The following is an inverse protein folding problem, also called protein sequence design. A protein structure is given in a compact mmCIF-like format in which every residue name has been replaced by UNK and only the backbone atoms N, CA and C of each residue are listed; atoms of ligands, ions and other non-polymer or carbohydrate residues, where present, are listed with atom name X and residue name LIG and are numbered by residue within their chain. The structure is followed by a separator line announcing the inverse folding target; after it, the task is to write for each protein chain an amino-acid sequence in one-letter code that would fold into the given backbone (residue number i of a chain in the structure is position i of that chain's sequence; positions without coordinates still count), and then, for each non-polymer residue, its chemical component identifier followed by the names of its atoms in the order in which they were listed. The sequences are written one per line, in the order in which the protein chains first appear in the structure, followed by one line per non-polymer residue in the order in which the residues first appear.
data_IF_790008639523
#
_entry.id   IF_790008639523
#
_cell.length_a   1.000
_cell.length_b   1.000
_cell.length_c   1.000
_cell.angle_alpha   90.00
_cell.angle_beta   90.00
_cell.angle_gamma   90.00
#
_symmetry.space_group_name_H-M   'P 1'
#
loop_
_entity.id
_entity.type
_entity.pdbx_description
1 polymer ?
#
# COMPACT_ATOMS: atom_id res chain seq x y z
N UNK A 1 -21.30 -20.83 12.08
CA UNK A 1 -22.54 -19.74 12.27
C UNK A 1 -21.99 -18.66 14.05
N UNK A 2 -21.79 -19.57 15.02
CA UNK A 2 -21.29 -19.22 16.11
C UNK A 2 -19.93 -18.76 15.90
N UNK A 3 -18.74 -19.24 15.08
CA UNK A 3 -17.37 -18.44 14.80
C UNK A 3 -17.52 -16.95 13.93
N UNK A 4 -18.47 -16.54 13.24
CA UNK A 4 -18.78 -15.63 12.42
C UNK A 4 -19.25 -14.30 13.09
N UNK A 5 -20.41 -15.02 14.41
CA UNK A 5 -21.04 -13.92 15.16
C UNK A 5 -19.66 -13.25 15.60
N UNK A 6 -18.83 -14.22 16.71
CA UNK A 6 -17.42 -13.69 17.30
C UNK A 6 -16.89 -12.79 16.31
N UNK A 7 -16.59 -13.18 15.18
CA UNK A 7 -15.18 -12.13 14.21
C UNK A 7 -16.07 -11.01 13.97
N UNK A 8 -17.49 -10.79 13.87
CA UNK A 8 -18.13 -9.69 13.49
C UNK A 8 -18.47 -9.00 15.28
N UNK A 9 -18.89 -9.16 16.42
CA UNK A 9 -18.86 -8.80 17.78
C UNK A 9 -17.03 -8.41 18.31
N UNK A 10 -15.96 -9.19 17.55
CA UNK A 10 -14.71 -8.46 17.78
C UNK A 10 -14.28 -7.39 16.95
N UNK A 11 -14.81 -7.17 15.45
CA UNK A 11 -14.78 -5.91 14.86
C UNK A 11 -15.35 -4.77 15.39
N UNK A 12 -16.21 -5.02 16.28
CA UNK A 12 -17.36 -3.93 16.47
C UNK A 12 -17.20 -3.49 18.02
N UNK A 13 -15.64 -4.29 18.47
CA UNK A 13 -15.37 -3.63 19.69
C UNK A 13 -14.24 -2.98 19.49
N UNK A 14 -13.76 -2.91 18.29
CA UNK A 14 -12.64 -1.96 17.76
C UNK A 14 -13.50 -0.31 17.35
N UNK A 15 -14.22 -0.16 17.50
CA UNK A 15 -15.68 1.01 16.75
C UNK A 15 -15.89 1.67 17.64
N UNK A 16 -14.83 2.11 18.67
CA UNK A 16 -15.07 3.11 19.50
C UNK A 16 -14.71 5.01 18.95
N UNK A 17 -15.23 5.27 18.53
CA UNK A 17 -14.81 6.58 17.95
C UNK A 17 -14.43 7.55 19.03
N UNK A 18 -12.74 7.75 19.37
CA UNK A 18 -12.79 8.44 20.28
C UNK A 18 -12.32 9.19 19.44
N UNK A 19 -12.51 11.13 19.75
CA UNK A 19 -12.17 12.22 19.31
C UNK A 19 -10.70 12.46 18.60
N UNK A 20 -10.06 11.67 18.65
CA UNK A 20 -9.04 11.78 18.64
C UNK A 20 -8.24 10.52 17.48
N UNK A 21 -8.73 9.91 17.33
CA UNK A 21 -8.76 8.76 16.19
C UNK A 21 -9.56 9.01 14.94
N UNK A 22 -8.61 9.08 13.83
CA UNK A 22 -9.59 8.68 12.43
C UNK A 22 -8.87 7.25 11.69
N UNK A 23 -10.23 7.32 10.71
CA UNK A 23 -9.35 6.34 9.57
C UNK A 23 -9.31 7.01 8.29
N UNK A 24 -7.98 6.54 7.61
CA UNK A 24 -8.02 6.87 6.46
C UNK A 24 -7.59 5.59 4.97
N UNK A 25 -8.77 6.21 4.59
CA UNK A 25 -8.77 5.26 3.07
C UNK A 25 -8.52 5.65 2.26
N UNK A 26 -7.33 4.78 1.25
CA UNK A 26 -6.81 5.64 0.13
C UNK A 26 -7.11 5.10 -1.42
N UNK A 27 -7.14 4.92 -2.37
CA UNK A 27 -7.30 4.62 -3.78
C UNK A 27 -6.02 5.62 -4.53
N UNK A 28 -5.32 5.12 -5.07
CA UNK A 28 -3.98 5.16 -5.90
C UNK A 28 -3.66 4.94 -6.83
N UNK A 29 -3.30 5.07 -8.27
CA UNK A 29 -2.73 5.05 -9.63
C UNK A 29 -1.34 5.15 -9.02
N UNK A 30 -0.61 3.60 -9.66
CA UNK A 30 0.94 3.74 -8.92
C UNK A 30 1.47 3.21 -10.17
N UNK A 31 2.49 3.96 -10.09
CA UNK A 31 3.97 3.51 -11.19
C UNK A 31 4.79 2.99 -10.29
N UNK A 32 4.97 1.32 -11.18
CA UNK A 32 5.89 0.43 -9.99
C UNK A 32 7.22 0.23 -10.93
N UNK A 33 8.41 0.45 -10.45
CA UNK A 33 9.53 0.35 -11.49
C UNK A 33 10.42 -0.94 -10.16
N UNK A 34 10.25 -2.13 -10.76
CA UNK A 34 11.19 -3.45 -10.48
C UNK A 34 12.24 -3.02 -10.87
N UNK A 35 13.41 -2.97 -10.12
CA UNK A 35 14.94 -3.17 -10.43
C UNK A 35 15.06 -3.97 -10.40
N UNK A 36 16.60 -4.00 -11.21
CA UNK A 36 17.48 -5.44 -11.70
C UNK A 36 18.44 -5.01 -12.62
N UNK A 37 19.21 -6.28 -12.94
CA UNK A 37 19.60 -5.96 -14.88
C UNK A 37 18.88 -5.56 -15.58
N UNK A 38 17.61 -6.13 -15.59
CA UNK A 38 16.79 -5.37 -16.88
C UNK A 38 15.32 -4.99 -15.93
N UNK A 39 15.64 -3.42 -15.61
CA UNK A 39 14.74 -3.11 -15.08
C UNK A 39 12.91 -3.09 -15.95
N UNK A 40 11.81 -3.64 -15.10
CA UNK A 40 10.39 -3.74 -15.87
C UNK A 40 9.48 -2.15 -14.92
N UNK A 41 8.96 -1.81 -15.73
CA UNK A 41 8.23 -0.73 -15.17
C UNK A 41 6.84 -1.37 -15.34
N UNK A 42 5.92 -1.38 -14.15
CA UNK A 42 4.62 -1.78 -14.36
C UNK A 42 4.23 -0.60 -13.91
N UNK A 43 2.31 -0.25 -14.25
CA UNK A 43 1.45 0.54 -13.83
C UNK A 43 0.40 -0.51 -13.36
N UNK A 44 0.03 -0.06 -12.01
CA UNK A 44 -1.31 -0.09 -11.32
C UNK A 44 -2.18 0.57 -10.66
N UNK A 45 -2.68 -0.39 -9.71
CA UNK A 45 -3.61 0.52 -8.67
C UNK A 45 -3.48 -0.53 -7.13
N UNK A 46 -3.38 0.39 -6.04
CA UNK A 46 -3.02 0.50 -4.76
C UNK A 46 -4.33 1.16 -3.81
N UNK A 47 -4.76 0.24 -3.00
CA UNK A 47 -5.36 0.84 -1.76
C UNK A 47 -4.44 0.68 -0.79
N UNK A 48 -4.87 1.38 0.54
CA UNK A 48 -4.54 1.67 1.49
C UNK A 48 -5.68 1.93 2.79
N UNK A 49 -5.58 1.30 3.64
CA UNK A 49 -6.42 2.04 5.12
C UNK A 49 -5.42 2.35 6.20
N UNK A 50 -5.49 3.18 6.89
CA UNK A 50 -4.34 3.64 8.25
C UNK A 50 -5.33 4.30 9.33
N UNK A 51 -4.85 3.29 10.24
CA UNK A 51 -5.45 3.90 11.56
C UNK A 51 -4.83 4.66 12.48
N UNK A 52 -4.89 5.98 12.10
CA UNK A 52 -4.08 7.06 13.27
C UNK A 52 -4.27 7.15 14.37
N UNK A 53 -3.71 7.60 15.44
CA UNK A 53 -4.02 8.34 16.63
C UNK A 53 -2.97 9.33 16.90
N UNK A 54 -3.71 10.49 16.89
CA UNK A 54 -2.71 11.68 16.99
C UNK A 54 -1.67 11.59 15.67
N UNK A 55 -0.54 11.46 16.40
CA UNK A 55 0.91 11.68 15.03
C UNK A 55 1.22 10.12 14.43
N UNK A 56 0.73 9.22 15.32
CA UNK A 56 1.32 7.60 15.04
C UNK A 56 0.01 6.84 14.80
N UNK A 57 0.25 6.07 13.19
CA UNK A 57 -1.01 4.89 12.92
C UNK A 57 -0.29 3.79 12.77
N UNK A 58 -1.35 2.67 12.37
CA UNK A 58 -1.18 1.67 11.62
C UNK A 58 -1.22 1.70 10.18
N UNK A 59 -0.85 1.17 8.94
CA UNK A 59 -1.16 1.61 7.63
C UNK A 59 -1.26 0.01 7.04
N UNK A 60 -2.26 -0.51 6.76
CA UNK A 60 -2.20 -1.58 5.69
C UNK A 60 -2.16 -1.28 4.05
N UNK A 61 -1.43 -1.80 3.46
CA UNK A 61 -1.61 -1.28 1.43
C UNK A 61 -1.49 -2.45 1.23
N UNK A 62 -2.38 -2.72 0.36
CA UNK A 62 -2.63 -3.55 -0.89
C UNK A 62 -2.40 -3.43 -2.11
N UNK A 63 -1.89 -3.65 -3.25
CA UNK A 63 -1.16 -3.56 -4.40
C UNK A 63 -1.03 -4.22 -5.43
N UNK A 64 -1.96 -3.85 -6.80
CA UNK A 64 -1.49 -5.19 -7.95
C UNK A 64 -1.19 -3.88 -9.12
N UNK A 65 -0.25 -4.28 -9.92
CA UNK A 65 1.18 -3.84 -10.96
C UNK A 65 0.67 -4.93 -12.11
N UNK A 66 0.80 -4.69 -13.05
CA UNK A 66 0.61 -5.38 -14.33
C UNK A 66 1.68 -4.40 -15.28
N UNK A 67 2.47 -6.13 -16.21
CA UNK A 67 2.92 -5.13 -17.53
C UNK A 67 3.14 -6.10 -18.37
N UNK A 68 3.56 -5.99 -19.77
CA UNK A 68 3.28 -7.19 -20.87
C UNK A 68 4.98 -6.31 -21.64
N UNK A 69 5.83 -6.87 -20.87
CA UNK A 69 7.78 -7.05 -21.68
C UNK A 69 7.49 -7.89 -22.42
N UNK A 70 7.45 -7.57 -23.77
CA UNK A 70 7.87 -8.14 -24.91
C UNK A 70 7.02 -9.57 -24.87
N UNK A 71 6.05 -9.27 -24.29
CA UNK A 71 4.66 -10.36 -24.96
C UNK A 71 4.40 -11.06 -23.55
N UNK A 72 5.33 -11.06 -22.24
CA UNK A 72 5.04 -12.06 -21.37
C UNK A 72 4.09 -10.77 -19.98
N UNK A 73 3.45 -11.38 -19.58
CA UNK A 73 2.31 -11.13 -18.59
C UNK A 73 2.65 -11.40 -17.43
N UNK A 74 3.63 -9.89 -16.71
CA UNK A 74 3.95 -10.20 -15.52
C UNK A 74 2.54 -8.97 -14.61
N UNK A 75 2.46 -9.97 -13.60
CA UNK A 75 1.54 -9.67 -12.78
C UNK A 75 1.94 -9.27 -11.29
N UNK A 76 2.41 -8.42 -10.81
CA UNK A 76 2.71 -7.96 -8.92
C UNK A 76 1.79 -7.95 -8.12
N UNK A 77 1.32 -8.62 -7.11
CA UNK A 77 0.75 -8.58 -6.09
C UNK A 77 1.37 -8.01 -4.52
N UNK A 78 1.03 -7.36 -4.27
CA UNK A 78 1.49 -6.78 -2.67
C UNK A 78 0.65 -6.84 -1.37
N UNK A 79 0.60 -7.19 -0.35
CA UNK A 79 -0.14 -7.02 0.99
C UNK A 79 1.34 -6.47 1.70
N UNK A 80 1.21 -6.06 2.65
CA UNK A 80 2.10 -5.06 2.94
C UNK A 80 0.91 -4.34 4.05
N UNK A 81 1.57 -4.54 5.35
CA UNK A 81 1.34 -3.42 6.85
C UNK A 81 2.41 -3.13 7.72
N UNK A 82 2.01 -1.78 8.49
CA UNK A 82 3.05 -1.62 9.75
C UNK A 82 2.86 0.16 10.13
N UNK A 83 3.53 0.35 10.79
CA UNK A 83 3.41 1.68 11.15
C UNK A 83 3.46 2.75 10.64
N UNK A 84 2.66 4.20 10.63
CA UNK A 84 2.83 5.29 9.73
C UNK A 84 2.74 6.39 10.91
N UNK A 85 3.52 7.50 10.93
CA UNK A 85 3.80 8.17 11.24
C UNK A 85 3.01 10.01 9.86
N UNK A 86 2.04 10.50 10.74
CA UNK A 86 1.08 11.82 10.09
C UNK A 86 1.39 12.43 10.95
N UNK A 87 1.90 14.06 10.50
CA UNK A 87 2.57 15.38 10.91
C UNK A 87 0.70 15.56 10.19
N UNK A 88 -0.26 16.00 11.18
CA UNK A 88 -1.62 17.19 11.06
C UNK A 88 -1.25 17.84 11.54
N UNK A 89 -1.61 19.40 11.10
CA UNK A 89 -1.80 20.46 11.08
C UNK A 89 -2.92 21.07 10.06
N UNK A 90 -3.27 22.62 10.70
CA UNK A 90 -4.46 23.27 10.30
C UNK A 90 -4.30 23.81 8.84
N UNK A 91 -3.10 23.72 7.92
CA UNK A 91 -3.25 24.51 6.75
C UNK A 91 -3.50 23.36 5.94
N UNK A 92 -4.39 21.90 6.54
CA UNK A 92 -4.37 21.00 5.01
C UNK A 92 -3.47 20.16 4.38
N UNK A 93 -2.26 19.99 4.87
CA UNK A 93 -1.07 19.92 4.49
C UNK A 93 -0.80 19.11 5.15
N UNK A 94 -0.61 17.33 5.14
CA UNK A 94 -0.33 16.40 6.32
C UNK A 94 0.76 15.69 5.73
N UNK A 95 1.54 15.84 6.11
CA UNK A 95 3.11 14.99 5.55
C UNK A 95 2.96 13.51 6.23
N UNK A 96 3.05 12.68 5.53
CA UNK A 96 3.58 11.14 6.46
C UNK A 96 4.46 10.51 6.03
N UNK A 97 5.04 9.47 6.93
CA UNK A 97 5.89 8.20 6.59
C UNK A 97 5.44 7.40 6.96
N UNK A 98 6.13 6.35 6.23
CA UNK A 98 5.61 4.63 6.71
C UNK A 98 6.79 3.81 6.55
N UNK A 99 6.58 3.02 7.22
CA UNK A 99 7.92 1.08 7.31
C UNK A 99 6.76 0.31 7.57
N UNK A 100 6.31 -0.14 6.16
CA UNK A 100 5.46 -1.48 5.77
C UNK A 100 6.03 -2.72 5.27
N UNK A 101 5.81 -3.90 5.95
CA UNK A 101 6.61 -5.16 5.77
C UNK A 101 5.23 -6.39 5.67
N UNK A 102 5.77 -7.45 4.64
CA UNK A 102 4.31 -8.39 4.27
C UNK A 102 4.94 -8.95 3.43
N UNK A 103 3.72 -9.30 2.63
CA UNK A 103 4.29 -9.98 1.48
C UNK A 103 4.05 -9.64 -0.37
N UNK A 104 4.72 -9.99 -1.38
CA UNK A 104 4.69 -10.22 -2.50
C UNK A 104 4.53 -11.22 -3.25
N UNK A 105 3.18 -11.40 -4.10
CA UNK A 105 3.51 -12.52 -5.15
C UNK A 105 3.86 -11.99 -6.60
N UNK A 106 4.55 -12.34 -7.26
CA UNK A 106 5.07 -12.28 -8.29
C UNK A 106 4.78 -13.00 -9.40
N UNK A 107 3.47 -12.99 -10.50
CA UNK A 107 3.60 -14.35 -11.39
C UNK A 107 3.53 -13.42 -12.95
N UNK A 108 4.49 -14.96 -13.85
CA UNK A 108 4.24 -14.82 -15.08
C UNK A 108 4.08 -15.60 -15.62
N UNK A 109 3.48 -15.14 -17.06
CA UNK A 109 3.01 -15.47 -17.88
C UNK A 109 3.52 -15.49 -19.19
N UNK A 110 3.78 -16.81 -20.31
CA UNK A 110 3.63 -16.63 -21.62
C UNK A 110 3.44 -17.90 -22.12
N UNK A 111 2.73 -18.16 -23.44
CA UNK A 111 2.47 -19.25 -24.32
C UNK A 111 1.99 -19.75 -23.53
N UNK A 112 0.75 -19.47 -22.43
CA UNK A 112 -0.44 -20.93 -21.81
C UNK A 112 0.43 -21.58 -20.65
N UNK A 113 1.53 -21.32 -20.16
CA UNK A 113 2.21 -22.02 -18.99
C UNK A 113 2.64 -20.32 -17.99
N UNK A 114 2.30 -20.96 -16.63
CA UNK A 114 2.31 -19.46 -15.54
C UNK A 114 2.92 -20.14 -14.71
N UNK A 115 4.20 -19.32 -13.96
CA UNK A 115 5.11 -19.54 -12.54
C UNK A 115 4.86 -18.54 -12.25
N UNK A 116 4.89 -18.92 -10.49
CA UNK A 116 4.32 -17.90 -9.70
C UNK A 116 5.02 -17.76 -8.35
N UNK A 117 5.69 -16.91 -7.89
CA UNK A 117 6.72 -17.02 -6.48
C UNK A 117 6.10 -16.13 -5.72
N UNK A 118 6.12 -16.24 -3.99
CA UNK A 118 6.22 -15.98 -3.68
C UNK A 118 6.92 -15.18 -2.45
N UNK A 119 6.95 -13.99 -2.12
CA UNK A 119 8.62 -13.39 -1.77
C UNK A 119 7.95 -12.48 -0.82
N UNK A 120 9.24 -12.27 0.44
CA UNK A 120 8.95 -11.05 1.44
C UNK A 120 9.33 -9.85 1.01
N UNK A 121 8.18 -8.83 1.48
CA UNK A 121 7.88 -7.45 0.91
C UNK A 121 7.91 -6.48 1.81
N UNK A 122 9.06 -6.02 1.97
CA UNK A 122 9.15 -4.54 2.77
C UNK A 122 9.02 -2.87 1.76
N UNK A 123 8.73 -1.90 2.72
CA UNK A 123 8.20 -0.59 1.95
C UNK A 123 8.96 0.33 2.76
N UNK A 124 9.34 1.19 2.70
CA UNK A 124 9.91 2.46 3.24
C UNK A 124 9.47 3.97 1.98
N UNK A 125 8.56 4.70 3.00
CA UNK A 125 8.49 5.80 2.07
C UNK A 125 7.53 7.01 2.47
N UNK A 126 7.02 7.45 1.76
CA UNK A 126 5.99 9.07 2.21
C UNK A 126 5.33 9.34 1.18
N UNK A 127 4.22 10.48 1.66
CA UNK A 127 3.90 11.47 1.03
C UNK A 127 3.36 12.38 1.60
N UNK A 128 1.86 13.27 1.17
CA UNK A 128 1.85 14.28 1.46
C UNK A 128 0.34 14.43 1.01
N UNK A 129 -1.01 14.90 1.98
CA UNK A 129 -2.41 14.16 2.42
C UNK A 129 -2.49 16.11 2.11
N UNK A 130 -3.12 15.88 0.58
CA UNK A 130 -3.36 17.70 0.58
C UNK A 130 -4.96 17.72 0.43
N UNK A 131 -5.82 18.12 1.56
CA UNK A 131 -6.76 18.51 1.63
C UNK A 131 -7.38 19.40 0.78
N UNK A 132 -8.54 18.22 0.07
CA UNK A 132 -8.86 19.58 -0.99
C UNK A 132 -10.47 19.52 -0.67
N UNK A 133 -11.07 18.44 0.09
CA UNK A 133 -12.60 18.60 0.53
C UNK A 133 -11.91 18.03 2.11
N UNK A 134 -13.49 18.62 3.14
CA UNK A 134 -13.02 18.23 4.14
C UNK A 134 -12.66 16.79 4.52
N UNK A 135 -13.58 16.00 3.99
CA UNK A 135 -13.15 14.63 4.07
C UNK A 135 -12.47 13.84 2.99
N UNK A 136 -11.52 14.76 1.81
CA UNK A 136 -10.97 14.87 0.76
C UNK A 136 -9.63 14.94 0.77
N UNK A 137 -8.39 14.08 0.34
CA UNK A 137 -7.59 14.62 0.17
C UNK A 137 -7.19 14.32 -1.36
N UNK A 138 -6.04 14.78 -1.59
CA UNK A 138 -5.17 14.34 -3.14
C UNK A 138 -4.01 13.91 -2.26
N UNK A 139 -3.50 12.94 -2.71
CA UNK A 139 -1.90 12.24 -2.06
C UNK A 139 -1.21 11.87 -3.08
N UNK A 140 -0.25 12.68 -3.15
CA UNK A 140 1.08 12.16 -3.97
C UNK A 140 1.84 11.57 -2.68
N UNK A 141 2.80 10.16 -3.53
CA UNK A 141 3.32 9.40 -2.59
C UNK A 141 4.16 8.74 -3.10
N UNK A 142 5.51 8.23 -2.44
CA UNK A 142 6.37 8.01 -2.92
C UNK A 142 7.32 6.82 -2.02
N UNK A 143 7.52 5.36 -2.52
CA UNK A 143 8.48 4.34 -1.34
C UNK A 143 9.29 3.64 -2.29
N UNK A 144 10.24 3.50 -1.30
CA UNK A 144 11.04 2.69 -1.66
C UNK A 144 10.40 0.74 -1.34
N UNK A 145 10.47 -0.29 -2.41
CA UNK A 145 9.82 -1.61 -2.04
C UNK A 145 10.93 -2.43 -2.11
N UNK A 146 11.73 -3.33 -0.98
CA UNK A 146 12.49 -4.22 -1.19
C UNK A 146 11.75 -5.60 -1.53
N UNK A 147 11.98 -6.19 -2.27
CA UNK A 147 11.52 -7.39 -2.59
C UNK A 147 12.26 -8.87 -2.36
N UNK A 148 12.28 -9.85 -1.13
CA UNK A 148 13.36 -10.35 -0.83
C UNK A 148 12.79 -12.07 -1.20
N UNK A 149 13.74 -12.45 -1.64
CA UNK A 149 13.51 -14.29 -2.56
C UNK A 149 14.68 -15.08 -2.17
N UNK A 150 15.02 -16.15 -1.65
CA UNK A 150 16.02 -16.54 -1.88
C UNK A 150 17.43 -16.06 -1.30
N UNK A 151 17.62 -14.76 -0.63
CA UNK A 151 18.62 -13.91 -0.63
C UNK A 151 19.04 -12.65 -1.01
N UNK A 152 18.34 -12.88 -2.01
CA UNK A 152 18.34 -11.84 -2.98
C UNK A 152 17.14 -10.74 -2.57
N UNK A 153 17.72 -9.46 -2.85
CA UNK A 153 16.58 -8.39 -2.66
C UNK A 153 16.86 -7.49 -4.10
N UNK A 154 15.64 -7.49 -4.59
CA UNK A 154 15.18 -6.96 -5.52
C UNK A 154 14.92 -5.22 -5.53
N UNK A 155 15.35 -4.56 -5.36
CA UNK A 155 14.93 -2.77 -5.26
C UNK A 155 14.02 -2.02 -6.30
N UNK A 156 12.97 -1.89 -5.49
CA UNK A 156 11.91 -1.36 -6.01
C UNK A 156 11.75 0.16 -5.60
N UNK A 157 10.62 1.24 -6.59
CA UNK A 157 10.32 2.29 -6.58
C UNK A 157 9.09 2.43 -7.01
N UNK A 158 8.15 2.80 -5.95
CA UNK A 158 6.77 2.89 -6.31
C UNK A 158 6.24 4.57 -6.34
N UNK A 159 6.45 4.94 -7.18
CA UNK A 159 5.30 6.37 -6.97
C UNK A 159 3.97 6.49 -7.59
N UNK A 160 3.09 7.11 -6.48
CA UNK A 160 2.03 6.93 -6.82
C UNK A 160 1.14 8.17 -6.50
N UNK A 161 -0.49 8.12 -7.18
CA UNK A 161 -0.63 9.64 -7.36
C UNK A 161 -2.75 8.77 -6.57
N UNK A 162 -3.12 9.23 -5.01
CA UNK A 162 -4.26 8.78 -4.63
C UNK A 162 -5.42 9.47 -4.08
N UNK A 163 -6.59 9.69 -4.22
CA UNK A 163 -6.96 9.87 -3.12
C UNK A 163 -7.90 9.29 -1.80
N UNK A 164 -7.98 10.29 -1.50
CA UNK A 164 -7.92 9.88 0.24
C UNK A 164 -9.50 10.57 1.08
N UNK A 165 -9.98 9.26 1.80
CA UNK A 165 -11.01 9.61 2.06
C UNK A 165 -10.69 9.61 3.78
N UNK A 166 -10.67 11.02 4.46
CA UNK A 166 -10.56 10.97 6.14
C UNK A 166 -12.19 10.42 6.14
N UNK A 167 -12.46 9.64 7.70
CA UNK A 167 -13.38 9.62 8.38
C UNK A 167 -13.09 9.43 9.92
#
# INVERSE_FOLDING_TARGET
MKKLILLVVGVSLFAIPSPAQSVDASVSYSYFRLGGSSAVNQNGVSGSLAFNHLWFGIAGDFGVYHATPSGVSLNTYTFLFGPRLTLRNPTHINPFVQGLAGGSRLSAGYGGTSAASNQFAFAFGGGVDIGLLPHIALRPQVDYVGLHNAGQTVNCTRVSLGLVLHL
#
